data_IF_265599670208
#
_entry.id   IF_265599670208
#
_cell.length_a   1.000
_cell.length_b   1.000
_cell.length_c   1.000
_cell.angle_alpha   90.00
_cell.angle_beta   90.00
_cell.angle_gamma   90.00
#
_symmetry.space_group_name_H-M   'P 1'
#
loop_
_entity.id
_entity.type
_entity.pdbx_description
1 polymer ?
#
# COMPACT_ATOMS: atom_id res chain seq x y z
N UNK A 1 -12.68 -3.68 -6.22
CA UNK A 1 -11.42 -3.49 -7.09
C UNK A 1 -11.44 -2.93 -8.07
N UNK A 2 -10.24 -1.70 -8.15
CA UNK A 2 -9.96 -0.79 -9.70
C UNK A 2 -9.48 -1.89 -10.74
N UNK A 3 -8.62 -3.23 -10.61
CA UNK A 3 -8.15 -3.69 -11.97
C UNK A 3 -9.10 -4.35 -12.71
N UNK A 4 -9.98 -5.08 -11.94
CA UNK A 4 -10.91 -5.91 -12.71
C UNK A 4 -12.04 -4.67 -12.92
N UNK A 5 -12.46 -3.85 -12.65
CA UNK A 5 -13.35 -2.70 -13.12
C UNK A 5 -12.56 -1.97 -14.08
N UNK A 6 -11.24 -1.94 -14.47
CA UNK A 6 -10.61 -1.05 -15.62
C UNK A 6 -10.75 -1.62 -16.49
N UNK A 7 -10.92 -3.24 -16.67
CA UNK A 7 -11.03 -4.16 -17.67
C UNK A 7 -11.79 -4.72 -18.05
N UNK A 8 -13.15 -3.53 -17.27
CA UNK A 8 -14.37 -4.40 -17.26
C UNK A 8 -15.00 -6.04 -17.04
N UNK A 9 -14.64 -5.97 -15.83
CA UNK A 9 -14.67 -7.76 -15.90
C UNK A 9 -15.53 -7.54 -14.33
N UNK A 10 -16.08 -6.30 -13.91
CA UNK A 10 -16.76 -5.91 -13.28
C UNK A 10 -16.14 -5.69 -11.52
N UNK A 11 -17.06 -5.82 -10.51
CA UNK A 11 -16.49 -4.46 -9.33
C UNK A 11 -15.46 -5.56 -8.41
N UNK A 12 -15.90 -6.23 -8.57
CA UNK A 12 -15.00 -7.51 -7.96
C UNK A 12 -14.81 -6.61 -6.11
N UNK A 13 -15.28 -6.16 -5.57
CA UNK A 13 -15.33 -5.72 -3.98
C UNK A 13 -13.92 -6.00 -3.60
N UNK A 14 -13.61 -5.54 -2.90
CA UNK A 14 -11.87 -6.27 -2.02
C UNK A 14 -11.77 -5.30 -1.09
N UNK A 15 -11.13 -5.67 0.24
CA UNK A 15 -10.76 -4.92 1.32
C UNK A 15 -10.35 -3.96 0.98
N UNK A 16 -9.96 -2.47 1.23
CA UNK A 16 -9.02 -1.32 1.28
C UNK A 16 -8.66 -0.84 2.71
N UNK A 17 -7.47 -0.86 2.79
CA UNK A 17 -6.92 -0.36 3.63
C UNK A 17 -5.89 0.81 3.99
N UNK A 18 -5.82 1.54 4.71
CA UNK A 18 -4.62 2.76 4.79
C UNK A 18 -3.10 2.41 5.48
N UNK A 19 -2.39 2.43 4.29
CA UNK A 19 -1.21 1.92 4.75
C UNK A 19 0.14 2.40 4.73
N UNK A 20 0.72 3.20 6.21
CA UNK A 20 1.41 3.92 6.73
C UNK A 20 3.19 3.99 6.17
N UNK A 21 3.54 4.43 5.84
CA UNK A 21 5.50 4.01 5.56
C UNK A 21 6.11 5.12 6.30
N UNK A 22 6.99 4.89 6.50
CA UNK A 22 8.37 6.54 6.88
C UNK A 22 8.53 6.81 5.41
N UNK A 23 8.95 8.15 5.01
CA UNK A 23 9.34 8.56 3.80
C UNK A 23 10.50 8.21 3.27
N UNK A 24 12.05 7.41 4.43
CA UNK A 24 12.74 6.76 4.38
C UNK A 24 12.80 5.17 3.94
N UNK A 25 11.88 4.88 4.02
CA UNK A 25 11.58 3.20 3.64
C UNK A 25 11.42 3.19 2.54
N UNK A 26 10.60 4.61 1.66
CA UNK A 26 10.28 4.69 0.34
C UNK A 26 11.27 5.41 -0.81
N UNK A 27 12.05 6.48 0.05
CA UNK A 27 13.30 7.49 -0.24
C UNK A 27 14.63 7.13 -0.02
N UNK A 28 15.11 6.67 0.57
CA UNK A 28 16.04 6.15 1.29
C UNK A 28 16.60 7.14 2.65
N UNK A 29 17.90 7.32 3.16
CA UNK A 29 17.82 8.33 4.33
C UNK A 29 18.38 9.57 4.59
N UNK A 30 18.47 10.18 3.69
CA UNK A 30 17.79 11.43 3.24
C UNK A 30 16.58 12.03 3.29
N UNK A 31 15.89 11.33 3.57
CA UNK A 31 14.30 11.82 3.34
C UNK A 31 14.35 12.85 4.61
N UNK A 32 13.25 12.81 5.30
CA UNK A 32 12.71 13.52 6.62
C UNK A 32 12.50 12.44 7.27
N UNK A 33 13.03 12.39 8.62
CA UNK A 33 12.90 11.17 9.30
C UNK A 33 10.88 11.47 10.07
N UNK A 34 10.96 12.16 10.15
CA UNK A 34 9.35 12.64 10.76
C UNK A 34 7.92 12.35 9.98
N UNK A 35 8.37 12.52 8.46
CA UNK A 35 7.83 12.31 7.46
C UNK A 35 7.20 10.99 7.24
N UNK A 36 6.02 10.78 6.86
CA UNK A 36 5.04 9.75 6.68
C UNK A 36 4.30 9.78 5.67
N UNK A 37 3.88 8.95 5.01
CA UNK A 37 3.01 8.30 3.76
C UNK A 37 1.92 7.59 3.71
N UNK A 38 0.70 8.00 3.47
CA UNK A 38 -0.49 7.00 3.84
C UNK A 38 -0.99 6.89 2.71
N UNK A 39 -1.12 5.68 2.20
CA UNK A 39 -1.45 4.88 0.77
C UNK A 39 -2.61 4.08 1.00
N UNK A 40 -3.81 4.42 0.19
CA UNK A 40 -4.51 3.20 0.55
C UNK A 40 -4.53 2.27 -1.05
N UNK A 41 -4.40 1.03 -0.18
CA UNK A 41 -4.22 -0.34 -0.78
C UNK A 41 -5.70 -1.38 -0.95
N UNK A 42 -6.15 -2.20 -1.59
CA UNK A 42 -6.61 -3.18 -1.50
C UNK A 42 -5.84 -4.29 -1.00
N UNK A 43 -6.57 -4.87 -0.68
CA UNK A 43 -5.90 -6.62 -0.14
C UNK A 43 -5.56 -7.20 -0.53
N UNK A 44 -5.22 -7.92 -2.12
CA UNK A 44 -4.54 -8.01 -3.11
C UNK A 44 -3.45 -7.46 -3.20
N UNK A 45 -3.33 -6.28 -2.90
CA UNK A 45 -2.00 -5.68 -2.98
C UNK A 45 -1.18 -5.86 -2.12
N UNK A 46 -1.68 -6.90 -0.65
CA UNK A 46 -0.66 -6.82 0.32
C UNK A 46 0.11 -7.97 0.58
N UNK A 47 0.72 -8.15 1.53
CA UNK A 47 1.72 -9.27 1.80
C UNK A 47 2.23 -8.98 3.00
N UNK A 48 1.87 -10.42 4.02
CA UNK A 48 2.27 -10.25 5.43
C UNK A 48 3.75 -10.08 5.39
N UNK A 49 4.63 -8.52 5.83
CA UNK A 49 6.03 -8.80 5.62
C UNK A 49 6.47 -9.58 6.83
N UNK A 50 7.93 -9.97 5.98
CA UNK A 50 8.74 -11.05 6.85
C UNK A 50 8.43 -10.14 8.47
N UNK A 51 8.40 -10.83 9.50
CA UNK A 51 8.98 -10.21 11.00
C UNK A 51 10.64 -10.48 10.55
N UNK A 52 10.90 -9.71 10.78
CA UNK A 52 13.01 -9.81 10.94
C UNK A 52 12.64 -9.75 12.35
N UNK A 53 13.05 -11.09 13.44
CA UNK A 53 13.25 -10.91 14.56
C UNK A 53 14.35 -9.96 15.28
#
# INVERSE_FOLDING_TARGET
FPDTNALGQGENPQWLYTVRFNARDLWGPDADPNLSVSVDAWEPYLEPAEQVP
#
